data_IF_215310685856
#
_entry.id   IF_215310685856
#
_cell.length_a   1.000
_cell.length_b   1.000
_cell.length_c   1.000
_cell.angle_alpha   90.00
_cell.angle_beta   90.00
_cell.angle_gamma   90.00
#
_symmetry.space_group_name_H-M   'P 1'
#
loop_
_entity.id
_entity.type
_entity.pdbx_description
1 polymer ?
#
# COMPACT_ATOMS: atom_id res chain seq x y z
N UNK A 1 -44.78 11.64 -12.18
CA UNK A 1 -45.09 10.53 -11.31
C UNK A 1 -44.11 10.68 -10.55
N UNK A 2 -44.12 10.71 -9.04
CA UNK A 2 -42.91 11.10 -8.44
C UNK A 2 -42.73 9.81 -7.98
N UNK A 3 -41.28 9.26 -8.13
CA UNK A 3 -40.74 7.89 -7.17
C UNK A 3 -40.81 7.55 -6.06
N UNK A 4 -40.84 6.39 -5.65
CA UNK A 4 -41.06 6.17 -4.13
C UNK A 4 -39.75 6.46 -3.22
N UNK A 5 -40.05 6.80 -2.18
CA UNK A 5 -39.43 7.30 -1.01
C UNK A 5 -38.59 6.56 0.03
N UNK A 6 -38.90 5.13 -0.60
CA UNK A 6 -38.50 4.09 0.03
C UNK A 6 -36.98 3.55 0.14
N UNK A 7 -36.26 3.72 -0.84
CA UNK A 7 -35.26 3.77 -1.39
C UNK A 7 -33.86 4.63 -0.58
N UNK A 8 -34.25 5.85 -0.21
CA UNK A 8 -33.87 6.92 0.39
C UNK A 8 -33.50 7.06 1.82
N UNK A 9 -33.71 6.42 2.80
CA UNK A 9 -33.41 6.07 4.21
C UNK A 9 -32.26 5.41 4.96
N UNK A 10 -31.09 4.89 4.30
CA UNK A 10 -30.60 4.38 5.08
C UNK A 10 -29.92 5.75 5.99
N UNK A 11 -30.43 5.53 6.85
CA UNK A 11 -30.06 6.34 8.28
C UNK A 11 -28.91 5.07 8.99
N UNK A 12 -27.25 5.20 8.16
CA UNK A 12 -26.24 4.66 8.76
C UNK A 12 -25.59 5.59 9.96
N UNK A 13 -26.19 5.18 10.98
CA UNK A 13 -24.97 5.51 12.03
C UNK A 13 -23.59 5.34 12.33
N UNK A 14 -23.13 6.19 12.71
CA UNK A 14 -21.66 6.54 12.43
C UNK A 14 -20.40 5.09 13.10
N UNK A 15 -21.26 4.45 13.59
CA UNK A 15 -20.79 2.95 13.99
C UNK A 15 -21.07 1.85 12.55
N UNK A 16 -21.85 2.12 11.89
CA UNK A 16 -21.86 1.39 10.46
C UNK A 16 -21.13 2.12 9.87
N UNK A 17 -20.89 3.50 9.53
CA UNK A 17 -19.70 3.61 8.65
C UNK A 17 -18.27 3.03 8.44
N UNK A 18 -18.35 3.55 10.24
CA UNK A 18 -16.86 2.89 10.33
C UNK A 18 -16.82 0.86 10.27
N UNK A 19 -17.58 0.56 10.64
CA UNK A 19 -17.77 -0.87 9.78
C UNK A 19 -17.61 -1.47 8.23
N UNK A 20 -18.48 -0.58 7.82
CA UNK A 20 -18.50 -0.52 6.17
C UNK A 20 -16.73 -0.03 6.12
N UNK A 21 -15.86 0.95 6.50
CA UNK A 21 -14.55 1.47 6.09
C UNK A 21 -13.86 -0.12 6.73
N UNK A 22 -14.36 -0.43 7.74
CA UNK A 22 -12.79 -1.59 8.19
C UNK A 22 -13.14 -2.77 6.70
N UNK A 23 -14.24 -2.97 6.54
CA UNK A 23 -14.74 -3.87 5.99
C UNK A 23 -13.62 -3.64 4.21
N UNK A 24 -14.07 -2.50 3.87
CA UNK A 24 -13.64 -1.78 2.65
C UNK A 24 -12.33 -1.82 2.57
N UNK A 25 -11.33 -1.60 3.57
CA UNK A 25 -9.95 -1.99 3.95
C UNK A 25 -9.41 -3.17 4.01
N UNK A 26 -10.40 -3.87 4.71
CA UNK A 26 -9.94 -5.45 4.50
C UNK A 26 -10.10 -5.91 3.45
N UNK A 27 -10.77 -5.64 2.66
CA UNK A 27 -11.02 -6.28 1.01
C UNK A 27 -9.61 -5.88 0.45
N UNK A 28 -9.58 -4.49 0.46
CA UNK A 28 -8.38 -3.64 -0.28
C UNK A 28 -7.07 -4.25 -0.26
N UNK A 29 -6.82 -4.66 1.19
CA UNK A 29 -5.70 -5.46 2.24
C UNK A 29 -5.35 -6.82 1.65
N UNK A 30 -6.78 -7.55 1.88
CA UNK A 30 -6.18 -8.85 1.96
C UNK A 30 -6.78 -9.10 0.38
N UNK A 31 -7.58 -8.96 -0.50
CA UNK A 31 -7.54 -9.20 -1.91
C UNK A 31 -7.40 -8.65 -3.25
N UNK A 32 -7.20 -7.16 -2.95
CA UNK A 32 -7.04 -6.01 -4.02
C UNK A 32 -5.15 -6.27 -3.79
N UNK A 33 -4.91 -5.98 -3.21
CA UNK A 33 -3.53 -5.55 -2.47
C UNK A 33 -2.21 -7.24 -2.99
N UNK A 34 -2.72 -8.62 -2.77
CA UNK A 34 -2.09 -9.64 -3.55
C UNK A 34 -2.74 -10.14 -4.74
N UNK A 35 -3.44 -9.35 -5.28
CA UNK A 35 -4.29 -9.83 -6.45
C UNK A 35 -3.70 -8.41 -7.44
N UNK A 36 -2.40 -7.78 -7.13
CA UNK A 36 -1.47 -6.82 -8.07
C UNK A 36 -0.30 -7.42 -7.64
N UNK A 37 0.10 -7.84 -6.52
CA UNK A 37 0.98 -8.44 -6.41
C UNK A 37 1.58 -9.50 -7.12
N UNK A 38 0.61 -10.34 -7.25
CA UNK A 38 0.45 -11.49 -8.49
C UNK A 38 0.90 -10.95 -9.90
N UNK A 39 1.16 -9.61 -10.31
CA UNK A 39 1.04 -8.77 -11.56
C UNK A 39 2.40 -9.90 -12.36
N UNK A 40 2.76 -10.11 -13.55
CA UNK A 40 3.89 -10.42 -13.28
C UNK A 40 5.25 -9.29 -13.28
N UNK A 41 4.79 -7.93 -13.58
CA UNK A 41 5.53 -6.82 -14.17
C UNK A 41 6.00 -6.69 -12.38
N UNK A 42 5.24 -7.01 -11.40
CA UNK A 42 5.18 -6.37 -9.66
C UNK A 42 6.52 -7.57 -9.93
N UNK A 43 6.18 -9.25 -9.90
CA UNK A 43 7.01 -9.84 -9.54
C UNK A 43 8.27 -9.78 -9.63
N UNK A 44 8.42 -9.38 -11.00
CA UNK A 44 9.75 -9.64 -12.03
C UNK A 44 10.57 -8.28 -11.14
N UNK A 45 10.05 -7.32 -11.00
CA UNK A 45 10.29 -5.99 -10.40
C UNK A 45 10.91 -6.75 -9.27
N UNK A 46 10.37 -7.01 -8.21
CA UNK A 46 10.63 -7.72 -6.86
C UNK A 46 11.66 -8.85 -6.73
N UNK A 47 11.98 -9.92 -7.82
CA UNK A 47 13.22 -10.52 -8.31
C UNK A 47 14.27 -9.86 -8.68
N UNK A 48 14.14 -9.06 -9.70
CA UNK A 48 15.23 -7.84 -9.59
C UNK A 48 16.03 -7.19 -8.44
N UNK A 49 15.01 -6.86 -7.45
CA UNK A 49 15.54 -6.28 -6.35
C UNK A 49 16.32 -7.41 -5.17
N UNK A 50 15.21 -8.27 -4.71
CA UNK A 50 15.98 -9.64 -4.67
C UNK A 50 17.22 -9.46 -5.12
N UNK A 51 17.69 -10.11 -6.47
CA UNK A 51 18.78 -10.30 -7.03
C UNK A 51 19.86 -9.84 -6.66
N UNK A 52 19.16 -8.19 -6.54
CA UNK A 52 20.74 -6.85 -6.26
C UNK A 52 20.14 -6.85 -4.68
N UNK A 53 20.04 -7.22 -3.79
CA UNK A 53 19.83 -7.73 -2.19
C UNK A 53 19.43 -6.16 -1.97
N UNK A 54 18.59 -5.56 -2.66
CA UNK A 54 17.74 -3.77 -2.36
C UNK A 54 16.30 -4.60 -2.02
N UNK A 55 16.50 -4.08 -0.63
CA UNK A 55 15.31 -3.99 0.48
C UNK A 55 14.20 -2.74 0.24
N UNK A 56 13.65 -3.30 -0.91
CA UNK A 56 12.33 -1.93 -0.85
C UNK A 56 11.53 -1.51 0.15
N UNK A 57 11.49 -2.25 1.13
CA UNK A 57 10.46 -1.95 2.34
C UNK A 57 11.78 -1.13 3.42
N UNK A 58 12.63 -0.91 3.22
CA UNK A 58 14.18 -0.19 3.87
C UNK A 58 13.81 1.17 3.96
N UNK A 59 12.45 1.68 4.26
CA UNK A 59 12.29 3.46 4.33
C UNK A 59 13.45 3.79 5.40
N UNK A 60 14.77 4.38 4.64
CA UNK A 60 16.22 5.15 5.55
C UNK A 60 15.22 6.38 6.15
N UNK A 61 14.25 6.60 7.16
CA UNK A 61 13.88 7.68 6.86
C UNK A 61 14.59 8.81 8.84
N UNK A 62 15.59 7.72 9.26
CA UNK A 62 16.00 8.62 10.20
C UNK A 62 17.81 8.91 9.99
N UNK A 63 18.29 8.34 8.65
CA UNK A 63 19.70 8.34 8.26
C UNK A 63 20.11 9.31 6.60
N UNK A 64 19.61 10.28 6.76
CA UNK A 64 19.81 10.93 5.87
C UNK A 64 20.96 11.53 5.56
N UNK A 65 21.16 12.12 6.79
CA UNK A 65 23.21 12.38 6.79
C UNK A 65 24.29 11.34 6.97
N UNK A 66 23.87 10.52 7.40
CA UNK A 66 24.73 9.49 7.00
C UNK A 66 24.90 8.76 6.00
N UNK A 67 24.30 8.66 5.15
CA UNK A 67 23.98 8.17 3.64
C UNK A 67 25.19 8.71 3.16
N UNK A 68 25.21 10.38 3.13
CA UNK A 68 26.17 11.04 2.13
C UNK A 68 27.91 10.22 2.99
N UNK A 69 28.08 10.08 4.04
CA UNK A 69 29.26 9.52 4.71
C UNK A 69 29.55 8.20 3.78
N UNK A 70 28.71 7.25 3.57
CA UNK A 70 28.34 5.74 2.88
C UNK A 70 28.55 6.47 1.21
N UNK A 71 28.12 6.95 0.85
CA UNK A 71 28.50 7.33 -0.88
C UNK A 71 29.50 7.67 -0.82
N UNK A 72 29.96 8.89 -0.05
CA UNK A 72 31.99 9.21 -0.56
C UNK A 72 33.00 8.44 -0.42
N UNK A 73 32.26 7.05 0.40
CA UNK A 73 33.24 5.92 1.04
C UNK A 73 33.11 4.79 -0.35
N UNK A 74 32.70 4.66 -1.00
CA UNK A 74 31.91 3.34 -2.21
C UNK A 74 33.11 4.33 -3.23
N UNK A 75 32.55 5.75 -3.34
CA UNK A 75 33.25 6.14 -4.55
C UNK A 75 34.81 6.43 -4.26
N UNK A 76 35.04 6.21 -3.09
CA UNK A 76 36.54 6.28 -2.75
C UNK A 76 37.36 4.95 -3.49
N UNK A 77 36.70 3.85 -3.84
CA UNK A 77 37.21 2.89 -4.24
C UNK A 77 36.99 2.37 -5.94
#
# INVERSE_FOLDING_TARGET
>A
MPLPSWIVKLKTSGIGQLGLAIVALGIVWLGILPWVAQQPRVKARLEWLDEKRIDPSAMYYTELEIMESIIKRLEKR
#
